data_IF_873446840276
#
_entry.id   IF_873446840276
#
_cell.length_a   1.000
_cell.length_b   1.000
_cell.length_c   1.000
_cell.angle_alpha   90.00
_cell.angle_beta   90.00
_cell.angle_gamma   90.00
#
_symmetry.space_group_name_H-M   'P 1'
#
loop_
_entity.id
_entity.type
_entity.pdbx_description
1 polymer ?
#
# COMPACT_ATOMS: atom_id res chain seq x y z
N UNK A 1 4.91 -5.39 -6.29
CA UNK A 1 5.06 -4.18 -7.18
C UNK A 1 3.16 -4.16 -6.95
N UNK A 2 2.87 -2.81 -7.05
CA UNK A 2 1.69 -2.13 -7.43
C UNK A 2 1.03 -1.65 -8.74
N UNK A 3 0.31 -2.19 -9.40
CA UNK A 3 -0.43 -1.86 -10.72
C UNK A 3 0.18 -0.82 -11.69
N UNK A 4 1.78 -1.23 -12.29
CA UNK A 4 2.66 -0.66 -13.00
C UNK A 4 3.35 -1.29 -14.18
N UNK A 5 2.56 -2.09 -14.50
CA UNK A 5 3.11 -3.33 -15.70
C UNK A 5 2.10 -3.15 -17.00
N UNK A 6 0.56 -2.91 -16.49
CA UNK A 6 -0.50 -2.06 -17.47
C UNK A 6 -0.21 -0.86 -18.29
N UNK A 7 -1.06 -0.26 -19.54
CA UNK A 7 -1.10 0.47 -19.59
C UNK A 7 -1.96 1.44 -18.85
N UNK A 8 -1.37 3.39 -18.61
CA UNK A 8 -1.44 4.30 -18.04
C UNK A 8 -3.23 4.30 -18.29
N UNK A 9 -4.45 4.38 -16.78
CA UNK A 9 -5.60 4.00 -17.34
C UNK A 9 -5.95 5.99 -17.00
N UNK A 10 -6.68 6.65 -17.67
CA UNK A 10 -6.87 7.91 -17.59
C UNK A 10 -5.97 8.54 -17.78
N UNK A 11 -4.46 8.70 -18.42
CA UNK A 11 -3.12 9.10 -17.81
C UNK A 11 -3.26 9.28 -16.00
N UNK A 12 -3.63 8.09 -15.14
CA UNK A 12 -3.20 8.24 -14.26
C UNK A 12 -1.87 7.49 -13.86
N UNK A 13 -1.18 7.92 -12.79
CA UNK A 13 0.07 7.05 -12.69
C UNK A 13 -0.45 5.81 -11.95
N UNK A 14 -1.61 5.99 -11.19
CA UNK A 14 -2.19 4.84 -10.11
C UNK A 14 -3.72 4.49 -10.69
N UNK A 15 -4.41 3.34 -10.64
CA UNK A 15 -4.94 2.96 -10.95
C UNK A 15 -5.43 1.09 -11.23
N UNK A 16 -6.36 1.13 -11.00
CA UNK A 16 -6.80 -0.41 -11.58
C UNK A 16 -6.77 -1.09 -12.88
N UNK A 17 -6.15 -1.86 -13.44
CA UNK A 17 -6.27 -1.77 -15.22
C UNK A 17 -7.57 -2.99 -15.22
N UNK A 18 -8.67 -2.21 -15.25
CA UNK A 18 -9.60 -3.42 -15.39
C UNK A 18 -9.59 -4.69 -16.97
N UNK A 19 -9.01 -3.68 -17.77
CA UNK A 19 -8.58 -4.64 -19.04
C UNK A 19 -8.14 -5.47 -19.09
N UNK A 20 -6.87 -5.47 -18.30
CA UNK A 20 -5.35 -5.28 -18.62
C UNK A 20 -4.50 -6.36 -17.22
N UNK A 21 -5.66 -6.51 -16.37
CA UNK A 21 -5.10 -6.75 -15.10
C UNK A 21 -4.42 -8.55 -15.00
N UNK A 22 -4.85 -8.95 -15.46
CA UNK A 22 -4.83 -10.39 -15.56
C UNK A 22 -3.21 -10.26 -16.10
N UNK A 23 -2.96 -9.67 -17.25
CA UNK A 23 -1.84 -9.83 -18.03
C UNK A 23 -0.57 -9.55 -17.61
N UNK A 24 -0.67 -9.05 -16.18
CA UNK A 24 0.56 -8.60 -14.80
C UNK A 24 0.81 -9.54 -14.54
N UNK A 25 0.64 -10.84 -14.10
CA UNK A 25 0.92 -11.59 -13.58
C UNK A 25 2.25 -12.34 -14.51
N UNK A 26 1.52 -12.45 -15.71
CA UNK A 26 2.69 -13.06 -16.56
C UNK A 26 3.50 -12.37 -16.69
N UNK A 27 3.53 -10.74 -17.04
CA UNK A 27 4.83 -10.15 -17.18
C UNK A 27 5.51 -10.08 -15.93
N UNK A 28 4.97 -10.35 -14.67
CA UNK A 28 5.67 -10.01 -13.39
C UNK A 28 6.62 -11.07 -13.56
N UNK A 29 6.01 -12.49 -13.65
CA UNK A 29 7.07 -14.02 -13.73
C UNK A 29 8.14 -13.35 -14.93
N UNK A 30 7.83 -12.68 -16.07
CA UNK A 30 8.58 -12.61 -16.96
C UNK A 30 9.88 -11.69 -16.52
N UNK A 31 9.46 -10.62 -15.45
CA UNK A 31 11.03 -9.69 -15.30
C UNK A 31 10.85 -10.01 -13.76
N UNK A 32 10.95 -11.48 -13.29
CA UNK A 32 10.86 -11.85 -11.64
C UNK A 32 10.42 -11.11 -10.29
N UNK A 33 9.31 -10.78 -10.96
CA UNK A 33 8.41 -9.78 -9.60
C UNK A 33 7.72 -11.17 -9.39
N UNK A 34 7.81 -11.50 -7.75
CA UNK A 34 6.97 -12.66 -7.25
C UNK A 34 5.83 -12.05 -6.31
N UNK A 35 6.20 -10.23 -5.75
CA UNK A 35 4.50 -10.18 -5.22
C UNK A 35 4.08 -9.09 -6.14
N UNK A 36 2.46 -9.04 -6.03
CA UNK A 36 1.84 -8.06 -6.55
C UNK A 36 0.73 -7.47 -5.33
N UNK A 37 0.94 -6.12 -5.45
CA UNK A 37 -0.14 -5.30 -4.43
C UNK A 37 -1.53 -5.27 -5.17
N UNK A 38 -2.19 -5.18 -4.91
CA UNK A 38 -3.65 -5.10 -5.54
C UNK A 38 -4.07 -3.96 -5.07
N UNK A 39 -5.21 -3.24 -6.13
CA UNK A 39 -5.58 -1.68 -6.22
C UNK A 39 -7.00 -1.48 -6.26
N UNK A 40 -7.32 -0.98 -5.86
CA UNK A 40 -9.28 -0.97 -5.24
C UNK A 40 -9.21 0.53 -5.44
N UNK A 41 -9.75 0.99 -6.57
CA UNK A 41 -10.65 2.25 -6.84
C UNK A 41 -11.42 2.68 -6.36
N UNK A 42 -12.14 3.63 -5.71
CA UNK A 42 -13.53 3.55 -6.11
C UNK A 42 -15.06 3.94 -6.91
N UNK A 43 -13.94 4.41 -8.47
CA UNK A 43 -14.53 3.66 -9.70
C UNK A 43 -14.98 2.49 -10.00
N UNK A 44 -15.85 2.06 -9.99
CA UNK A 44 -15.93 0.85 -10.51
C UNK A 44 -15.39 -0.26 -9.38
N UNK A 45 -15.29 0.20 -8.29
CA UNK A 45 -15.31 -1.59 -7.65
C UNK A 45 -16.04 -2.14 -7.49
N UNK A 46 -17.21 -2.38 -7.43
CA UNK A 46 -18.02 -3.22 -7.59
C UNK A 46 -17.26 -4.35 -8.26
N UNK A 47 -17.00 -4.03 -9.68
CA UNK A 47 -16.78 -4.38 -11.02
C UNK A 47 -14.82 -5.12 -11.35
N UNK A 48 -14.41 -4.67 -9.25
CA UNK A 48 -13.03 -5.25 -9.22
C UNK A 48 -13.03 -7.12 -9.20
N UNK A 49 -11.98 -7.76 -9.54
CA UNK A 49 -11.92 -9.12 -9.60
C UNK A 49 -12.09 -9.70 -8.02
N UNK A 50 -11.29 -9.01 -7.04
CA UNK A 50 -11.60 -8.85 -6.05
C UNK A 50 -13.15 -9.08 -5.47
N UNK A 51 -14.14 -8.83 -5.60
CA UNK A 51 -15.20 -8.46 -4.89
C UNK A 51 -16.04 -9.64 -5.21
N UNK A 52 -15.53 -10.23 -6.08
CA UNK A 52 -16.68 -11.37 -6.52
C UNK A 52 -15.67 -12.84 -6.42
N UNK A 53 -16.69 -14.07 -6.14
CA UNK A 53 -16.27 -15.56 -5.80
C UNK A 53 -15.65 -15.93 -7.19
N UNK A 54 -15.76 -15.61 -8.18
CA UNK A 54 -15.19 -16.38 -9.89
C UNK A 54 -14.41 -14.69 -10.08
N UNK A 55 -14.10 -13.98 -9.58
CA UNK A 55 -12.87 -12.79 -10.02
C UNK A 55 -11.72 -13.49 -8.71
N UNK A 56 -11.75 -13.93 -7.67
CA UNK A 56 -10.94 -14.31 -6.79
C UNK A 56 -10.62 -15.85 -6.98
N UNK A 57 -10.86 -16.46 -7.68
CA UNK A 57 -10.87 -17.95 -8.04
C UNK A 57 -10.18 -17.77 -9.39
N UNK A 58 -9.91 -16.85 -10.45
CA UNK A 58 -9.43 -16.13 -11.45
C UNK A 58 -8.06 -15.71 -10.91
N UNK A 59 -7.88 -14.90 -9.98
CA UNK A 59 -6.93 -14.43 -9.23
C UNK A 59 -6.21 -15.52 -8.54
N UNK A 60 -6.64 -16.78 -7.76
CA UNK A 60 -5.64 -17.34 -7.77
C UNK A 60 -5.33 -18.48 -8.93
N UNK A 61 -5.90 -18.59 -9.79
CA UNK A 61 -5.04 -19.63 -11.10
C UNK A 61 -4.21 -18.78 -11.40
N UNK A 62 -4.05 -17.70 -11.28
CA UNK A 62 -3.19 -17.04 -12.06
C UNK A 62 -2.00 -16.49 -10.93
N UNK A 63 -2.05 -17.19 -10.08
CA UNK A 63 -1.18 -16.67 -8.95
C UNK A 63 -0.18 -18.29 -9.20
N UNK A 64 -1.16 -19.45 -9.09
CA UNK A 64 -0.78 -20.36 -9.44
C UNK A 64 0.32 -20.40 -10.55
N UNK A 65 -0.37 -20.19 -11.90
CA UNK A 65 0.11 -20.22 -12.89
C UNK A 65 1.40 -19.29 -12.94
N UNK A 66 1.50 -18.78 -12.15
CA UNK A 66 2.91 -17.54 -12.87
C UNK A 66 3.69 -17.30 -11.52
N UNK A 67 2.96 -18.52 -10.55
CA UNK A 67 4.18 -18.26 -9.43
C UNK A 67 4.73 -16.82 -8.76
N UNK A 68 3.18 -15.82 -8.86
CA UNK A 68 2.87 -14.74 -7.98
C UNK A 68 1.91 -14.92 -7.21
N UNK A 69 2.17 -13.94 -6.11
CA UNK A 69 1.81 -14.08 -4.77
C UNK A 69 0.73 -12.23 -4.93
N UNK A 70 -0.38 -12.52 -4.25
CA UNK A 70 -0.73 -10.92 -3.75
C UNK A 70 -1.39 -10.93 -2.47
N UNK A 71 0.32 -11.02 -1.45
CA UNK A 71 -0.05 -10.90 -0.06
C UNK A 71 -0.81 -9.69 0.43
N UNK A 72 -1.05 -7.82 -0.58
CA UNK A 72 -1.57 -7.18 0.04
C UNK A 72 -2.01 -6.00 -0.59
N UNK A 73 -2.97 -5.34 -0.61
CA UNK A 73 -3.76 -4.18 -1.37
C UNK A 73 -3.55 -2.60 -0.56
N UNK A 74 -3.56 -2.09 -1.83
CA UNK A 74 -3.89 -0.62 -1.60
C UNK A 74 -5.16 -0.45 -1.76
N UNK A 75 -6.24 -0.04 -0.27
CA UNK A 75 -7.55 0.62 -0.89
C UNK A 75 -7.71 2.46 -1.08
N UNK A 76 -7.76 2.61 -2.44
CA UNK A 76 -6.83 3.83 -2.75
C UNK A 76 -8.76 4.50 -2.79
N UNK A 77 -9.88 3.63 -3.03
CA UNK A 77 -11.12 3.79 -2.66
C UNK A 77 -11.71 4.49 -1.26
N UNK A 78 -10.62 4.16 -0.42
CA UNK A 78 -10.82 4.76 0.98
C UNK A 78 -10.48 6.44 1.53
N UNK A 79 -9.26 6.10 0.05
CA UNK A 79 -8.64 7.50 0.51
C UNK A 79 -9.40 8.53 -0.11
N UNK A 80 -10.29 8.18 -1.49
CA UNK A 80 -10.94 8.64 -2.56
C UNK A 80 -12.25 8.87 -2.00
N UNK A 81 -12.52 8.16 -1.31
CA UNK A 81 -14.27 8.28 -0.30
C UNK A 81 -14.05 7.97 1.63
N UNK A 82 -13.48 8.72 1.98
CA UNK A 82 -13.10 8.28 3.07
C UNK A 82 -14.38 8.31 4.27
N UNK A 83 -14.64 7.12 4.64
CA UNK A 83 -15.95 6.91 5.68
C UNK A 83 -15.83 8.33 6.88
N UNK A 84 -14.56 8.55 7.18
CA UNK A 84 -13.87 8.89 8.67
C UNK A 84 -14.60 11.05 7.81
N UNK A 85 -14.78 11.47 6.70
CA UNK A 85 -15.61 12.09 6.53
C UNK A 85 -16.90 12.76 5.92
N UNK A 86 -17.13 11.89 6.28
CA UNK A 86 -19.04 11.24 5.40
C UNK A 86 -19.65 11.89 6.59
N UNK A 87 -20.76 11.72 6.60
CA UNK A 87 -21.64 12.38 7.64
C UNK A 87 -23.04 11.07 6.93
N UNK A 88 -24.01 10.69 7.98
CA UNK A 88 -25.17 9.80 8.03
C UNK A 88 -25.41 8.61 7.07
N UNK A 89 -25.89 8.90 6.15
CA UNK A 89 -26.46 7.43 5.27
C UNK A 89 -25.01 6.98 4.72
N UNK A 90 -24.26 7.99 4.04
CA UNK A 90 -23.09 8.02 3.24
C UNK A 90 -21.55 6.98 4.10
N UNK A 91 -21.92 7.62 5.23
CA UNK A 91 -20.82 7.05 6.15
C UNK A 91 -20.88 5.59 6.71
N UNK A 92 -22.04 5.02 6.57
CA UNK A 92 -22.46 3.61 7.09
C UNK A 92 -22.64 2.88 5.83
N UNK A 93 -22.88 3.24 4.52
CA UNK A 93 -22.60 2.54 3.00
C UNK A 93 -21.05 2.86 2.98
N UNK A 94 -19.96 3.44 3.23
CA UNK A 94 -18.52 3.34 2.97
C UNK A 94 -17.79 2.52 3.57
N UNK A 95 -18.33 2.83 5.35
CA UNK A 95 -18.16 1.67 6.45
C UNK A 95 -18.43 0.42 5.91
N UNK A 96 -19.56 -0.39 5.66
CA UNK A 96 -20.16 -1.14 5.11
C UNK A 96 -19.19 -2.15 3.88
N UNK A 97 -18.89 -0.83 2.73
CA UNK A 97 -17.77 -0.96 1.42
C UNK A 97 -16.10 -1.33 2.17
N UNK A 98 -15.98 -0.79 2.86
CA UNK A 98 -14.44 -1.46 3.70
C UNK A 98 -14.96 -2.49 4.34
N UNK A 99 -15.97 -2.99 5.05
CA UNK A 99 -16.31 -4.58 5.59
C UNK A 99 -16.34 -5.31 4.66
N UNK A 100 -17.19 -5.12 3.30
CA UNK A 100 -16.74 -5.73 2.38
C UNK A 100 -15.48 -6.43 1.53
N UNK A 101 -15.13 -4.98 1.49
CA UNK A 101 -13.26 -5.41 0.96
C UNK A 101 -12.59 -6.48 2.34
N UNK A 102 -12.49 -6.19 3.24
CA UNK A 102 -11.89 -6.88 4.33
C UNK A 102 -12.20 -8.18 4.53
N UNK A 103 -13.53 -8.85 4.17
CA UNK A 103 -13.90 -10.12 3.92
C UNK A 103 -13.86 -10.73 2.47
N UNK A 104 -13.54 -9.44 1.76
CA UNK A 104 -12.80 -10.24 0.21
C UNK A 104 -11.29 -10.21 0.10
N UNK A 105 -11.05 -9.76 0.94
CA UNK A 105 -9.22 -9.85 1.17
C UNK A 105 -9.04 -11.17 2.07
N UNK A 106 -9.83 -11.52 2.75
CA UNK A 106 -9.35 -12.26 3.68
C UNK A 106 -9.47 -13.84 2.39
N UNK A 107 -11.25 -13.88 1.80
CA UNK A 107 -11.48 -14.56 1.11
C UNK A 107 -10.38 -15.12 0.02
N UNK A 108 -9.82 -14.41 -0.68
CA UNK A 108 -8.46 -14.10 -1.24
C UNK A 108 -7.30 -14.63 -0.58
N UNK A 109 -6.92 -14.48 0.53
CA UNK A 109 -5.72 -14.57 1.45
C UNK A 109 -4.51 -13.55 1.52
N UNK A 110 -5.16 -11.87 1.31
CA UNK A 110 -4.47 -10.88 1.05
C UNK A 110 -4.27 -10.89 2.75
N UNK A 111 -3.04 -10.49 3.46
CA UNK A 111 -2.56 -10.68 4.78
C UNK A 111 -2.30 -8.98 4.82
N UNK A 112 -2.13 -8.29 4.13
CA UNK A 112 -2.43 -6.65 4.46
C UNK A 112 -2.83 -5.99 3.15
N UNK A 113 -4.03 -5.32 4.37
CA UNK A 113 -4.91 -4.21 3.28
C UNK A 113 -4.27 -2.97 3.91
N UNK A 114 -3.53 -2.00 2.93
CA UNK A 114 -3.43 -1.02 3.04
C UNK A 114 -4.57 0.35 3.11
N UNK A 115 -4.71 1.03 4.17
CA UNK A 115 -5.57 2.45 4.04
C UNK A 115 -4.72 3.85 4.24
N UNK A 116 -4.72 3.90 2.89
CA UNK A 116 -4.13 5.54 2.68
C UNK A 116 -4.84 6.78 3.51
N UNK A 117 -3.94 7.08 4.39
CA UNK A 117 -4.36 8.42 5.14
C UNK A 117 -3.78 9.66 4.80
N UNK A 118 -3.84 9.54 3.44
CA UNK A 118 -2.88 10.84 2.55
C UNK A 118 -3.70 11.85 1.79
N UNK A 119 -3.38 12.94 1.20
CA UNK A 119 -4.25 13.43 0.01
C UNK A 119 -5.86 13.91 0.82
N UNK A 120 -7.14 13.36 -0.48
CA UNK A 120 -8.61 13.51 0.56
C UNK A 120 -8.56 12.33 1.74
N UNK A 121 -8.08 11.81 1.83
CA UNK A 121 -7.58 10.48 2.89
C UNK A 121 -7.73 11.10 3.94
N UNK A 122 -6.67 12.33 4.27
CA UNK A 122 -5.34 12.46 5.28
C UNK A 122 -6.91 13.14 6.59
N UNK A 123 -6.22 12.81 7.05
CA UNK A 123 -7.27 12.99 9.15
C UNK A 123 -7.04 14.47 9.26
N UNK A 124 -8.21 15.07 9.19
CA UNK A 124 -7.86 16.77 9.09
C UNK A 124 -8.40 17.28 10.76
N UNK A 125 -8.97 16.47 11.34
CA UNK A 125 -9.72 17.03 12.74
C UNK A 125 -9.73 15.71 13.61
N UNK A 126 -9.86 16.23 14.88
CA UNK A 126 -9.90 15.07 16.15
C UNK A 126 -10.85 14.17 15.72
N UNK A 127 -12.20 14.91 15.20
CA UNK A 127 -13.52 14.15 15.22
C UNK A 127 -13.56 12.95 13.96
N UNK A 128 -12.43 13.62 13.23
CA UNK A 128 -12.48 12.48 12.07
C UNK A 128 -11.85 11.18 12.25
N UNK A 129 -10.55 11.92 13.43
CA UNK A 129 -9.59 10.23 13.83
C UNK A 129 -10.36 9.50 14.72
N UNK A 130 -11.58 10.42 15.92
CA UNK A 130 -12.25 9.71 16.53
C UNK A 130 -13.43 8.68 15.77
N UNK A 131 -13.56 9.15 14.59
CA UNK A 131 -14.58 8.07 14.03
C UNK A 131 -13.55 6.64 12.95
N UNK A 132 -12.31 7.68 12.68
CA UNK A 132 -11.61 6.14 11.77
C UNK A 132 -11.95 5.13 13.28
N UNK A 133 -10.87 5.78 14.02
CA UNK A 133 -10.46 4.57 15.40
C UNK A 133 -11.35 4.05 15.70
N UNK A 134 -12.74 4.66 16.22
CA UNK A 134 -13.44 4.04 16.54
C UNK A 134 -14.44 2.80 16.28
N UNK A 135 -14.70 2.92 14.65
CA UNK A 135 -15.04 2.22 13.68
C UNK A 135 -14.02 0.93 13.59
N UNK A 136 -12.74 0.66 13.45
CA UNK A 136 -12.16 0.11 12.91
C UNK A 136 -11.52 -1.00 14.41
N UNK A 137 -11.59 -0.37 15.77
CA UNK A 137 -11.53 -0.81 16.70
C UNK A 137 -12.78 -1.70 17.31
N UNK A 138 -14.02 -1.24 16.41
CA UNK A 138 -14.96 -2.09 17.16
C UNK A 138 -16.04 -2.51 16.12
N UNK A 139 -15.46 -2.26 14.87
CA UNK A 139 -16.16 -3.07 14.25
C UNK A 139 -15.50 -4.14 13.11
N UNK A 140 -14.39 -3.17 12.66
CA UNK A 140 -13.31 -4.13 11.87
C UNK A 140 -12.73 -5.48 12.59
N UNK A 141 -12.65 -5.09 13.90
CA UNK A 141 -11.44 -6.25 14.74
C UNK A 141 -11.89 -7.39 14.56
N UNK A 142 -13.58 -7.80 14.37
CA UNK A 142 -13.46 -9.11 14.17
C UNK A 142 -13.24 -9.36 12.90
N UNK A 143 -12.94 -9.42 11.67
CA UNK A 143 -12.43 -9.50 10.49
C UNK A 143 -10.90 -9.59 10.74
N UNK A 144 -10.08 -8.92 11.57
CA UNK A 144 -8.70 -9.05 11.38
C UNK A 144 -7.76 -9.87 12.54
N UNK A 145 -6.66 -10.39 12.37
CA UNK A 145 -5.66 -10.92 13.32
C UNK A 145 -5.07 -11.40 12.61
N UNK A 146 -4.18 -12.76 12.93
CA UNK A 146 -2.88 -12.86 12.14
C UNK A 146 -2.94 -13.02 10.70
N UNK A 147 -3.68 -13.38 10.42
CA UNK A 147 -4.02 -13.74 8.51
C UNK A 147 -4.34 -12.56 7.82
N UNK A 148 -4.94 -11.46 8.60
CA UNK A 148 -5.06 -9.93 8.30
C UNK A 148 -5.03 -9.38 8.79
N UNK A 149 -4.21 -8.02 8.48
CA UNK A 149 -3.87 -6.64 9.23
C UNK A 149 -4.08 -5.69 7.97
N UNK A 150 -4.58 -4.35 8.80
CA UNK A 150 -4.85 -2.67 8.24
C UNK A 150 -3.90 -2.29 8.65
N UNK A 151 -2.74 -1.24 7.46
CA UNK A 151 -1.78 -0.91 7.72
C UNK A 151 -2.24 0.73 7.40
N UNK A 152 -1.61 1.53 8.06
CA UNK A 152 -1.80 2.64 7.18
C UNK A 152 -0.52 3.60 6.67
N UNK A 153 -1.13 4.07 5.49
CA UNK A 153 -0.13 5.21 5.01
C UNK A 153 -0.63 6.36 5.47
N UNK A 154 0.52 7.30 5.68
CA UNK A 154 0.31 8.20 6.78
C UNK A 154 0.91 9.61 5.85
N UNK A 155 1.10 10.86 5.98
CA UNK A 155 1.57 12.47 5.63
C UNK A 155 1.75 13.03 7.24
N UNK A 156 1.25 12.04 8.15
CA UNK A 156 1.64 12.92 9.93
C UNK A 156 2.99 12.84 10.19
N UNK A 157 3.48 13.91 10.51
CA UNK A 157 5.08 13.97 11.44
C UNK A 157 5.38 12.37 12.44
N UNK A 158 6.26 12.18 13.16
CA UNK A 158 6.69 10.83 13.34
C UNK A 158 5.87 10.82 14.65
N UNK A 159 6.08 11.86 15.74
CA UNK A 159 5.50 11.67 16.63
C UNK A 159 4.21 11.60 17.09
N UNK A 160 2.97 12.44 15.99
CA UNK A 160 1.91 12.12 15.59
C UNK A 160 1.38 10.89 15.12
N UNK A 161 2.56 10.85 14.44
CA UNK A 161 1.73 9.06 13.76
C UNK A 161 2.01 8.16 14.84
N UNK A 162 3.09 8.00 15.97
CA UNK A 162 3.50 7.01 16.50
C UNK A 162 2.19 7.28 17.60
N UNK A 163 1.86 8.72 17.64
CA UNK A 163 0.62 8.45 18.55
C UNK A 163 -0.65 8.02 18.31
N UNK A 164 -0.94 8.32 16.94
CA UNK A 164 -1.79 7.83 16.55
C UNK A 164 -2.34 6.11 15.92
N UNK A 165 -0.66 5.35 15.89
CA UNK A 165 -0.85 3.69 16.13
C UNK A 165 -0.91 3.04 17.25
N UNK A 166 -0.19 3.88 18.22
CA UNK A 166 -0.33 3.29 19.59
C UNK A 166 -1.86 3.34 20.04
N UNK A 167 -2.97 3.93 19.11
CA UNK A 167 -4.44 3.79 19.46
C UNK A 167 -4.87 2.32 19.40
N UNK A 168 -3.87 1.50 18.07
CA UNK A 168 -4.41 0.26 17.59
C UNK A 168 -3.85 -0.86 18.24
N UNK A 169 -4.09 -1.97 18.00
CA UNK A 169 -3.63 -3.24 18.77
C UNK A 169 -2.71 -3.83 17.60
N UNK A 170 -1.43 -4.02 18.02
CA UNK A 170 -0.26 -4.28 17.19
C UNK A 170 -0.13 -5.61 16.80
N UNK A 171 -1.32 -6.57 16.64
CA UNK A 171 -1.27 -7.81 16.01
C UNK A 171 -1.77 -7.82 14.95
N UNK A 172 -2.73 -6.64 14.83
CA UNK A 172 -3.77 -6.22 13.73
C UNK A 172 -3.75 -4.77 12.80
N UNK A 173 -3.02 -4.08 13.27
CA UNK A 173 -3.21 -2.87 13.27
C UNK A 173 -0.95 -2.32 12.77
N UNK A 174 -1.00 -1.84 11.49
CA UNK A 174 0.62 -1.36 11.82
C UNK A 174 0.62 -0.14 10.22
N UNK A 175 1.48 0.20 10.40
CA UNK A 175 2.19 0.97 9.43
C UNK A 175 2.53 0.39 7.62
N UNK A 176 2.21 0.80 6.81
CA UNK A 176 3.10 0.84 5.57
C UNK A 176 3.56 2.42 5.37
N UNK A 177 4.96 1.86 5.16
CA UNK A 177 6.33 2.88 5.32
C UNK A 177 6.04 3.17 3.58
N UNK A 178 5.87 4.17 3.26
CA UNK A 178 5.83 5.12 1.73
C UNK A 178 7.38 5.89 1.38
N UNK A 179 8.42 5.37 1.45
CA UNK A 179 9.67 5.51 1.51
C UNK A 179 9.40 7.12 0.58
N UNK A 180 9.36 6.99 -0.47
CA UNK A 180 9.04 8.74 -1.45
C UNK A 180 8.36 9.74 -0.86
N UNK A 181 7.25 9.20 0.01
CA UNK A 181 5.90 10.21 1.02
C UNK A 181 6.97 10.92 1.74
N UNK A 182 7.29 10.05 2.64
CA UNK A 182 8.36 10.52 3.64
C UNK A 182 9.48 11.61 3.23
N UNK A 183 10.21 11.24 2.13
CA UNK A 183 11.23 12.04 1.58
C UNK A 183 10.54 13.28 1.01
N UNK A 184 9.66 13.38 0.32
CA UNK A 184 8.73 14.24 -0.12
C UNK A 184 8.11 15.35 1.17
N UNK A 185 7.54 14.82 1.94
CA UNK A 185 7.26 15.52 3.11
C UNK A 185 8.75 16.12 3.78
N UNK A 186 10.10 15.63 3.77
CA UNK A 186 11.53 16.00 4.19
C UNK A 186 11.07 15.46 6.02
N UNK A 187 11.07 14.53 5.93
CA UNK A 187 11.42 13.72 6.77
C UNK A 187 12.32 13.08 7.39
N UNK A 188 13.30 12.39 8.68
CA UNK A 188 14.11 12.38 8.83
C UNK A 188 13.85 10.62 9.13
N UNK A 189 14.21 9.31 8.10
CA UNK A 189 13.95 8.22 8.52
C UNK A 189 14.49 7.66 9.98
N UNK A 190 15.45 8.52 10.34
CA UNK A 190 16.21 7.54 11.75
C UNK A 190 15.10 8.15 12.46
N UNK A 191 14.35 9.78 12.49
CA UNK A 191 13.47 9.59 13.42
C UNK A 191 12.10 8.96 13.52
N UNK A 192 11.71 9.07 11.88
CA UNK A 192 10.87 8.22 11.65
C UNK A 192 10.82 6.61 12.46
N UNK A 193 11.98 5.72 12.15
CA UNK A 193 12.22 4.45 12.69
C UNK A 193 12.26 4.47 14.31
N UNK A 194 12.61 5.56 15.12
CA UNK A 194 13.08 5.76 16.35
C UNK A 194 11.46 5.65 16.65
N UNK A 195 10.53 6.52 15.73
CA UNK A 195 9.15 7.08 16.76
C UNK A 195 8.20 5.94 16.45
N UNK A 196 8.16 4.99 15.37
CA UNK A 196 7.50 4.03 15.13
C UNK A 196 7.96 2.61 14.42
N UNK A 197 9.35 2.37 14.38
CA UNK A 197 9.95 1.61 13.50
C UNK A 197 8.80 0.51 13.49
N UNK A 198 8.75 -0.56 14.54
CA UNK A 198 8.68 -1.21 15.15
C UNK A 198 6.79 -1.87 14.53
N UNK A 199 6.44 -0.62 14.16
CA UNK A 199 5.15 -0.94 13.98
C UNK A 199 5.25 -0.86 12.31
N UNK A 200 6.06 -0.84 11.36
CA UNK A 200 6.25 -0.82 9.93
C UNK A 200 5.74 -2.52 9.81
N UNK A 201 4.93 -2.59 9.03
CA UNK A 201 4.19 -3.97 8.50
C UNK A 201 4.40 -4.20 7.03
N UNK A 202 4.43 -3.19 6.26
CA UNK A 202 4.96 -2.95 4.83
C UNK A 202 5.54 -1.67 4.34
N UNK A 203 6.32 -1.99 3.12
CA UNK A 203 6.90 -0.68 2.75
C UNK A 203 6.69 -0.61 0.97
N UNK A 204 6.42 0.27 0.75
CA UNK A 204 6.02 1.14 -0.64
C UNK A 204 7.92 2.04 -0.93
N UNK A 205 8.25 1.29 -2.27
CA UNK A 205 9.55 1.73 -2.62
C UNK A 205 9.07 2.38 -3.38
N UNK A 206 9.82 3.88 -3.32
CA UNK A 206 9.15 4.57 -4.24
C UNK A 206 10.28 5.89 -3.48
N UNK A 207 10.07 6.59 -4.86
CA UNK A 207 11.27 8.10 -4.74
C UNK A 207 10.22 9.03 -5.13
N UNK A 208 10.71 10.11 -4.29
CA UNK A 208 10.08 11.88 -5.00
C UNK A 208 11.20 12.78 -4.75
N UNK A 209 10.98 14.12 -5.13
CA UNK A 209 11.41 15.04 -4.97
C UNK A 209 11.06 15.56 -3.54
N UNK A 210 11.54 16.36 -2.80
CA UNK A 210 10.98 16.79 -2.03
C UNK A 210 10.57 18.13 -2.23
N UNK A 211 9.22 18.45 -1.52
CA UNK A 211 7.23 18.61 -1.82
C UNK A 211 7.07 18.80 -3.30
N UNK A 212 7.46 17.61 -4.08
CA UNK A 212 7.70 17.38 -5.50
C UNK A 212 6.91 15.84 -5.80
N UNK A 213 6.70 15.71 -6.89
CA UNK A 213 6.39 14.24 -6.82
C UNK A 213 7.28 13.24 -7.46
N UNK A 214 6.17 11.88 -7.40
CA UNK A 214 6.95 11.02 -7.63
C UNK A 214 8.23 10.71 -8.95
N UNK A 215 9.47 10.61 -8.86
CA UNK A 215 10.03 10.43 -10.02
C UNK A 215 11.06 9.07 -9.66
N UNK A 216 11.91 9.00 -10.56
CA UNK A 216 12.37 7.53 -10.71
C UNK A 216 13.53 6.60 -9.86
N UNK A 217 13.28 5.99 -9.34
CA UNK A 217 14.16 5.52 -8.22
C UNK A 217 15.55 6.20 -8.66
N UNK A 218 15.91 7.14 -7.83
CA UNK A 218 17.45 6.97 -7.21
C UNK A 218 17.28 8.58 -7.87
N UNK A 219 16.11 9.30 -8.54
CA UNK A 219 16.52 10.72 -8.71
C UNK A 219 15.59 12.04 -7.89
N UNK A 220 15.17 10.77 -6.79
CA UNK A 220 14.68 12.09 -5.97
C UNK A 220 15.54 12.28 -4.76
N UNK A 221 15.06 12.64 -3.99
CA UNK A 221 15.29 13.10 -2.62
C UNK A 221 15.41 11.76 -1.25
N UNK A 222 14.79 10.60 -1.59
CA UNK A 222 14.47 9.31 -0.51
C UNK A 222 16.25 8.95 -0.58
N UNK A 223 16.37 9.23 1.25
CA UNK A 223 17.77 8.30 1.59
C UNK A 223 17.38 6.82 1.74
N UNK A 224 17.17 5.73 0.54
CA UNK A 224 17.82 4.67 0.73
C UNK A 224 18.38 4.10 1.77
N UNK A 225 19.89 4.67 1.89
CA UNK A 225 20.71 3.74 2.76
C UNK A 225 20.55 3.66 4.06
N UNK A 226 19.57 5.12 3.87
CA UNK A 226 19.44 5.31 5.65
C UNK A 226 17.98 4.60 5.84
N UNK A 227 17.08 4.21 4.84
CA UNK A 227 15.73 3.71 4.89
C UNK A 227 15.77 2.36 5.13
N UNK A 228 16.64 1.25 4.19
CA UNK A 228 17.17 0.47 4.51
C UNK A 228 18.24 0.05 5.79
N UNK A 229 18.89 0.68 6.05
CA UNK A 229 19.41 0.19 7.45
C UNK A 229 18.59 0.64 8.57
N UNK A 230 17.85 1.61 8.65
CA UNK A 230 16.60 1.41 9.74
C UNK A 230 15.59 0.15 9.71
N UNK A 231 15.35 -0.35 8.38
CA UNK A 231 14.37 -1.30 8.31
C UNK A 231 15.22 -2.43 9.05
N UNK A 232 16.27 -2.95 8.43
CA UNK A 232 17.45 -3.90 8.61
C UNK A 232 17.46 -3.96 10.74
N UNK A 233 17.87 -2.45 11.31
CA UNK A 233 17.81 -2.19 12.48
C UNK A 233 16.61 -2.79 13.50
N UNK A 234 15.44 -2.55 12.46
CA UNK A 234 14.49 -2.75 13.54
C UNK A 234 13.66 -4.26 13.71
N UNK A 235 14.65 -5.10 12.02
CA UNK A 235 14.50 -6.49 12.18
C UNK A 235 13.29 -6.59 11.10
N UNK A 236 13.02 -5.86 9.92
CA UNK A 236 12.21 -5.74 9.67
C UNK A 236 12.31 -7.03 8.10
N UNK A 237 11.08 -7.14 8.00
CA UNK A 237 11.23 -9.00 7.13
C UNK A 237 9.40 -9.15 6.55
N UNK A 238 8.76 -7.93 6.31
CA UNK A 238 7.79 -7.61 5.72
C UNK A 238 8.10 -8.05 4.21
N UNK A 239 7.06 -7.10 3.56
CA UNK A 239 7.58 -7.04 2.07
C UNK A 239 7.95 -5.90 1.39
N UNK A 240 8.33 -5.40 0.52
CA UNK A 240 9.11 -4.68 -0.10
C UNK A 240 8.31 -4.04 -1.69
N UNK A 241 7.27 -3.68 -1.86
CA UNK A 241 6.65 -3.20 -3.06
C UNK A 241 6.96 -2.06 -3.84
N UNK A 242 7.02 -2.27 -5.12
CA UNK A 242 7.58 -0.98 -5.68
C UNK A 242 6.40 -0.54 -6.31
N UNK A 243 6.02 0.83 -5.52
CA UNK A 243 5.21 1.92 -5.92
C UNK A 243 5.67 3.44 -6.64
N UNK A 244 6.49 3.25 -7.76
CA UNK A 244 7.57 3.71 -8.16
C UNK A 244 7.36 4.67 -9.87
N UNK A 245 7.76 5.55 -10.23
CA UNK A 245 7.33 6.11 -11.51
C UNK A 245 7.04 5.19 -12.54
N UNK A 246 6.50 5.53 -13.56
CA UNK A 246 6.39 4.87 -14.73
C UNK A 246 7.65 5.57 -15.93
N UNK A 247 8.01 4.28 -16.37
CA UNK A 247 8.38 5.14 -17.87
C UNK A 247 8.36 6.01 -19.08
N UNK A 248 8.82 6.61 -19.06
CA UNK A 248 8.11 8.16 -19.58
C UNK A 248 8.46 7.47 -21.41
N UNK A 249 9.01 6.78 -22.08
CA UNK A 249 9.04 6.11 -23.31
C UNK A 249 8.38 5.06 -23.14
N UNK A 250 7.40 4.35 -22.26
CA UNK A 250 6.11 3.71 -22.09
C UNK A 250 7.01 2.25 -21.71
N UNK A 251 8.33 2.23 -21.41
CA UNK A 251 9.18 0.69 -21.31
C UNK A 251 8.94 0.31 -20.06
N UNK A 252 7.61 0.03 -18.99
CA UNK A 252 7.31 0.17 -17.76
C UNK A 252 8.04 -1.65 -17.42
N UNK A 253 7.98 -2.40 -18.21
CA UNK A 253 8.62 -3.70 -17.84
C UNK A 253 9.85 -3.89 -17.61
N UNK A 254 10.66 -2.98 -18.37
CA UNK A 254 12.20 -2.64 -18.24
C UNK A 254 12.67 -1.72 -16.60
N UNK A 255 11.54 -0.81 -16.94
CA UNK A 255 11.76 0.26 -15.48
C UNK A 255 11.64 -0.31 -14.19
N UNK A 256 10.37 -1.25 -14.22
CA UNK A 256 10.21 -2.62 -13.14
C UNK A 256 11.68 -3.37 -12.64
N UNK A 257 11.88 -3.82 -13.95
CA UNK A 257 12.99 -4.78 -13.32
C UNK A 257 14.14 -4.30 -12.94
N UNK A 258 14.71 -2.80 -13.62
CA UNK A 258 15.49 -2.21 -13.03
C UNK A 258 14.96 -1.82 -11.51
N UNK A 259 13.96 -1.81 -11.25
CA UNK A 259 13.67 -0.94 -9.38
C UNK A 259 13.99 -2.22 -8.72
N UNK A 260 13.48 -3.30 -9.03
CA UNK A 260 13.98 -4.33 -8.68
C UNK A 260 15.20 -4.92 -7.92
N UNK A 261 15.98 -4.64 -9.13
CA UNK A 261 17.40 -5.07 -8.89
C UNK A 261 18.08 -4.25 -8.07
N UNK A 262 17.30 -2.78 -8.14
CA UNK A 262 17.86 -1.64 -7.21
C UNK A 262 17.82 -1.76 -5.69
N UNK A 263 16.15 -2.52 -5.61
CA UNK A 263 16.20 -2.92 -4.31
C UNK A 263 16.52 -4.22 -3.64
N UNK A 264 16.87 -4.84 -4.48
CA UNK A 264 17.24 -6.16 -4.33
C UNK A 264 18.85 -5.74 -3.65
N UNK A 265 19.25 -5.04 -4.60
CA UNK A 265 20.95 -4.78 -3.97
C UNK A 265 20.56 -3.78 -2.87
N UNK A 266 19.84 -2.78 -2.11
CA UNK A 266 19.49 -2.58 -0.81
C UNK A 266 19.33 -2.96 0.76
N UNK A 267 18.72 -4.49 0.08
CA UNK A 267 18.29 -5.20 0.81
C UNK A 267 19.26 -6.25 1.04
N UNK A 268 20.19 -6.71 0.60
CA UNK A 268 21.63 -7.19 0.66
C UNK A 268 22.62 -6.33 1.08
N UNK A 269 22.34 -5.35 0.88
CA UNK A 269 23.69 -4.45 1.60
C UNK A 269 23.36 -4.24 2.58
N UNK A 270 22.26 -4.09 3.53
CA UNK A 270 21.86 -3.53 4.62
C UNK A 270 21.50 -5.19 4.90
N UNK A 271 21.18 -6.14 4.81
CA UNK A 271 20.42 -7.30 5.67
C UNK A 271 19.37 -7.10 5.86
N UNK A 272 18.38 -6.49 5.09
CA UNK A 272 17.02 -6.57 5.72
C UNK A 272 16.14 -7.30 5.32
#
# INVERSE_FOLDING_TARGET
MQGRLSSLVDGRIQAFPHDEWASEFRIAEAIGIGLLEWTLDSDRLDENPLMSVSGRAMINDLCGLHGVSVPSLTGDCFMQAPFWKADGGLRRELQHQLMDVLEAARALGVAIVVIPLVDDGRIGSREEEEILVGFLSEQASGLLGPDLMIVFESDLPPDPLAAFIERFDVDTFGLNYDIGNSASLGFDPEQEFFAYGDRVANVHVKDRSLGGTTVPLGDGDADFDTVFGSLAAVGYSGNYILQTARDVAGDHRSAIARYRDMTEDWITRHGS
#
